data_IF_535542320847
#
_entry.id   IF_535542320847
#
_cell.length_a   1.000
_cell.length_b   1.000
_cell.length_c   1.000
_cell.angle_alpha   90.00
_cell.angle_beta   90.00
_cell.angle_gamma   90.00
#
_symmetry.space_group_name_H-M   'P 1'
#
loop_
_entity.id
_entity.type
_entity.pdbx_description
1 polymer ?
#
# COMPACT_ATOMS: atom_id res chain seq x y z
N UNK A 1 3.62 -2.45 42.59
CA UNK A 1 3.92 -1.69 41.84
C UNK A 1 3.29 -1.05 40.79
N UNK A 2 2.34 -2.07 40.36
CA UNK A 2 1.67 -1.71 38.83
C UNK A 2 0.85 -0.34 38.88
N UNK A 3 0.40 0.34 39.92
CA UNK A 3 -0.38 1.78 39.63
C UNK A 3 0.24 2.50 38.99
N UNK A 4 1.72 2.60 39.03
CA UNK A 4 2.51 3.50 38.90
C UNK A 4 3.18 3.89 37.02
N UNK A 5 3.08 2.78 36.22
CA UNK A 5 3.41 2.48 34.78
C UNK A 5 1.91 3.33 34.14
N UNK A 6 1.11 2.67 34.57
CA UNK A 6 -0.23 3.21 34.03
C UNK A 6 -0.29 4.72 33.94
N UNK A 7 -0.04 5.56 34.59
CA UNK A 7 0.36 6.46 34.91
C UNK A 7 1.40 7.89 33.96
N UNK A 8 2.44 7.13 33.96
CA UNK A 8 3.14 7.53 33.09
C UNK A 8 2.72 7.62 31.65
N UNK A 9 2.12 6.92 31.39
CA UNK A 9 1.40 6.51 29.56
C UNK A 9 0.60 7.87 29.75
N UNK A 10 -0.23 8.14 30.59
CA UNK A 10 -1.07 9.24 30.49
C UNK A 10 -0.93 10.56 30.43
N UNK A 11 0.31 10.41 31.01
CA UNK A 11 0.50 11.85 31.18
C UNK A 11 1.69 12.61 30.20
N UNK A 12 2.33 11.74 29.45
CA UNK A 12 3.40 11.77 28.30
C UNK A 12 2.01 12.28 26.53
N UNK A 13 0.86 11.61 26.76
CA UNK A 13 -0.19 11.56 25.92
C UNK A 13 -0.70 13.13 25.11
N UNK A 14 -1.06 13.69 26.57
CA UNK A 14 -1.82 15.25 26.74
C UNK A 14 -1.57 16.49 25.90
N UNK A 15 -0.03 16.43 25.19
CA UNK A 15 0.46 17.52 24.67
C UNK A 15 0.31 17.51 22.94
N UNK A 16 -0.16 16.54 22.08
CA UNK A 16 -0.65 17.03 21.25
C UNK A 16 -1.95 16.85 20.88
N UNK A 17 -2.80 17.98 21.12
CA UNK A 17 -4.29 18.52 20.81
C UNK A 17 -4.18 18.69 19.40
N UNK A 18 -3.94 17.85 18.17
CA UNK A 18 -4.10 18.20 16.71
C UNK A 18 -5.71 17.30 16.55
N UNK A 19 -6.80 17.64 16.23
CA UNK A 19 -7.85 16.84 15.54
C UNK A 19 -8.07 15.46 15.43
N UNK A 20 -7.61 14.94 16.51
CA UNK A 20 -7.33 13.30 16.84
C UNK A 20 -7.78 12.22 16.27
N UNK A 21 -7.52 11.57 15.45
CA UNK A 21 -8.21 10.23 15.14
C UNK A 21 -8.28 9.42 16.53
N UNK A 22 -9.67 8.56 17.04
CA UNK A 22 -9.82 7.96 18.42
C UNK A 22 -8.71 6.97 18.31
N UNK A 23 -8.34 7.08 19.12
CA UNK A 23 -6.41 6.26 19.82
C UNK A 23 -7.06 4.65 19.23
N UNK A 24 -6.39 4.02 18.13
CA UNK A 24 -6.69 2.42 18.51
C UNK A 24 -6.10 1.40 19.59
N UNK A 25 -5.68 2.71 20.73
CA UNK A 25 -4.99 1.93 21.61
C UNK A 25 -5.64 1.51 22.81
N UNK A 26 -7.10 2.67 22.77
CA UNK A 26 -7.67 2.66 24.24
C UNK A 26 -8.41 1.29 24.00
N UNK A 27 -9.03 0.54 22.79
CA UNK A 27 -10.09 -0.11 22.92
C UNK A 27 -9.07 -1.44 23.38
N UNK A 28 -7.89 -1.53 22.86
CA UNK A 28 -7.31 -3.04 23.26
C UNK A 28 -7.11 -3.04 24.88
N UNK A 29 -6.39 -1.98 25.44
CA UNK A 29 -6.41 -1.61 26.78
C UNK A 29 -7.35 -2.26 27.65
N UNK A 30 -8.93 -1.68 26.63
CA UNK A 30 -9.82 -2.63 27.51
C UNK A 30 -10.52 -3.60 27.99
N UNK A 31 -9.89 -4.57 26.60
CA UNK A 31 -9.95 -5.56 26.59
C UNK A 31 -9.01 -6.54 27.02
N UNK A 32 -8.06 -5.77 28.10
CA UNK A 32 -7.48 -6.48 29.09
C UNK A 32 -5.90 -6.61 28.38
N UNK A 33 -5.64 -6.19 27.18
CA UNK A 33 -4.09 -6.56 26.36
C UNK A 33 -3.50 -5.75 27.07
N UNK A 34 -1.90 -5.98 27.53
CA UNK A 34 -0.93 -4.98 28.07
C UNK A 34 -0.83 -4.20 26.70
N UNK A 35 0.26 -2.92 27.31
CA UNK A 35 0.04 -1.62 26.39
C UNK A 35 1.62 -2.01 25.26
N UNK A 36 2.27 -2.80 25.54
CA UNK A 36 3.54 -2.80 25.00
C UNK A 36 2.81 -3.95 23.82
N UNK A 37 2.33 -5.35 24.22
CA UNK A 37 1.55 -5.74 23.00
C UNK A 37 0.74 -5.73 21.78
N UNK A 38 -0.10 -4.79 22.42
CA UNK A 38 -0.99 -3.78 21.95
C UNK A 38 -0.49 -2.67 21.12
N UNK A 39 0.58 -2.20 21.50
CA UNK A 39 1.23 -1.82 20.29
C UNK A 39 2.04 -2.42 19.42
N UNK A 40 2.26 -3.54 19.67
CA UNK A 40 2.97 -4.34 19.07
C UNK A 40 2.21 -4.87 17.59
N UNK A 41 0.94 -5.43 17.98
CA UNK A 41 0.05 -5.45 17.21
C UNK A 41 -0.37 -4.49 16.30
N UNK A 42 -0.77 -3.64 16.69
CA UNK A 42 -1.09 -2.47 16.11
C UNK A 42 -0.27 -2.17 15.15
N UNK A 43 1.30 -1.90 15.65
CA UNK A 43 2.48 -1.80 14.63
C UNK A 43 2.48 -3.39 13.24
N UNK A 44 1.95 -4.17 13.89
CA UNK A 44 2.36 -5.35 12.97
C UNK A 44 1.03 -5.82 11.91
N UNK A 45 -0.01 -4.68 12.10
CA UNK A 45 -1.66 -4.66 11.46
C UNK A 45 -1.24 -3.62 10.72
N UNK A 46 -0.28 -2.53 10.86
CA UNK A 46 -0.21 -1.23 10.07
C UNK A 46 -1.17 -0.30 10.91
N UNK A 47 -1.37 -0.15 12.09
CA UNK A 47 -2.13 0.46 12.20
C UNK A 47 -3.81 1.04 11.70
N UNK A 48 -4.60 -0.02 11.37
CA UNK A 48 -6.31 0.05 10.38
C UNK A 48 -7.10 -0.08 11.41
N UNK A 49 -7.09 -1.19 11.91
CA UNK A 49 -8.64 -0.97 12.95
C UNK A 49 -7.84 -2.11 14.24
N UNK A 50 -8.88 -1.74 15.30
CA UNK A 50 -9.15 -2.87 16.66
C UNK A 50 -8.84 -4.17 16.17
N UNK A 51 -9.66 -4.46 15.76
CA UNK A 51 -10.30 -6.15 15.42
C UNK A 51 -9.19 -6.51 14.66
N UNK A 52 -8.74 -6.03 13.63
CA UNK A 52 -7.29 -6.83 12.85
C UNK A 52 -6.13 -6.65 14.12
N UNK A 53 -6.07 -6.08 14.86
CA UNK A 53 -4.87 -5.82 16.06
C UNK A 53 -5.06 -6.67 16.74
N UNK A 54 -6.59 -6.98 17.37
CA UNK A 54 -7.30 -8.13 18.45
C UNK A 54 -6.97 -9.25 17.88
N UNK A 55 -7.24 -9.34 17.08
CA UNK A 55 -7.04 -10.66 16.11
C UNK A 55 -6.14 -11.65 15.62
N UNK A 56 -4.83 -10.16 15.54
CA UNK A 56 -3.58 -10.50 15.60
C UNK A 56 -2.91 -11.19 16.97
N UNK A 57 -3.50 -10.28 18.16
CA UNK A 57 -2.75 -10.98 19.50
C UNK A 57 -3.71 -12.34 19.77
N UNK A 58 -5.03 -12.30 19.76
CA UNK A 58 -5.40 -13.43 20.04
C UNK A 58 -4.38 -14.79 19.05
N UNK A 59 -4.52 -14.83 17.71
CA UNK A 59 -3.76 -15.79 16.87
C UNK A 59 -1.33 -15.84 17.46
N UNK A 60 -0.69 -15.28 17.98
CA UNK A 60 0.23 -14.56 18.52
C UNK A 60 0.25 -15.33 19.96
N UNK A 61 -1.12 -15.61 20.68
CA UNK A 61 -1.08 -15.87 22.04
C UNK A 61 -0.23 -17.19 22.95
N UNK A 62 0.55 -17.65 21.56
CA UNK A 62 1.70 -18.62 22.17
C UNK A 62 2.53 -18.28 21.65
N UNK A 63 3.30 -17.10 20.68
CA UNK A 63 4.27 -16.38 20.00
C UNK A 63 5.60 -16.17 21.76
N UNK A 64 6.52 -17.23 21.56
CA UNK A 64 7.54 -16.54 22.55
C UNK A 64 8.14 -15.41 22.82
N UNK A 65 7.89 -14.84 21.94
CA UNK A 65 8.62 -13.63 21.51
C UNK A 65 7.60 -12.20 21.65
N UNK A 66 6.46 -12.81 21.74
CA UNK A 66 4.86 -11.62 21.94
C UNK A 66 5.66 -10.50 22.56
N UNK A 67 5.93 -10.63 24.02
CA UNK A 67 6.72 -9.47 24.62
C UNK A 67 8.41 -9.20 24.55
N UNK A 68 8.92 -9.84 23.77
CA UNK A 68 10.43 -8.87 23.42
C UNK A 68 10.29 -8.00 23.07
N UNK A 69 10.96 -6.73 23.36
CA UNK A 69 11.38 -5.39 22.75
C UNK A 69 11.84 -5.04 21.54
N UNK A 70 11.32 -6.13 20.23
CA UNK A 70 11.34 -6.17 19.47
C UNK A 70 11.03 -5.71 18.23
N UNK A 71 11.56 -4.03 18.08
CA UNK A 71 10.22 -3.05 16.93
C UNK A 71 10.55 -3.64 15.54
N UNK A 72 9.66 -3.08 14.60
CA UNK A 72 9.76 -3.43 13.06
C UNK A 72 10.61 -2.79 12.28
N UNK A 73 11.11 -2.99 11.74
CA UNK A 73 11.99 -2.45 10.75
C UNK A 73 11.15 -2.20 9.51
N UNK A 74 11.03 -0.66 9.01
CA UNK A 74 10.74 0.27 8.37
C UNK A 74 11.26 0.50 7.20
N UNK A 75 10.57 1.15 5.96
CA UNK A 75 11.13 1.61 4.79
C UNK A 75 10.18 2.39 4.08
N UNK A 76 10.77 3.68 3.20
CA UNK A 76 10.25 4.76 2.43
C UNK A 76 10.24 4.38 1.17
N UNK A 77 9.17 4.26 0.38
CA UNK A 77 9.12 3.81 -0.88
C UNK A 77 8.76 5.12 -1.81
N UNK A 78 8.86 5.48 -2.89
CA UNK A 78 8.32 5.90 -3.75
C UNK A 78 7.39 4.91 -4.80
N UNK A 79 6.12 5.30 -4.61
CA UNK A 79 6.10 3.87 -5.29
C UNK A 79 5.01 4.65 -7.14
N UNK A 80 4.86 4.50 -8.26
CA UNK A 80 4.36 4.73 -9.57
C UNK A 80 2.79 4.05 -8.87
N UNK A 81 2.08 4.97 -9.47
CA UNK A 81 0.42 4.38 -9.47
C UNK A 81 -0.60 4.91 -10.76
N UNK A 82 -1.42 3.92 -10.80
CA UNK A 82 -2.08 4.05 -12.49
C UNK A 82 -1.59 3.69 -13.65
N UNK A 83 -1.56 3.59 -14.85
CA UNK A 83 -1.08 3.41 -16.38
C UNK A 83 0.55 2.31 -16.00
N UNK A 84 1.03 3.62 -15.67
CA UNK A 84 2.67 2.78 -15.18
C UNK A 84 2.98 1.91 -14.23
N UNK A 85 1.96 1.52 -13.49
CA UNK A 85 2.02 0.61 -12.40
C UNK A 85 1.45 -0.65 -13.34
N UNK A 86 0.61 -0.40 -14.29
CA UNK A 86 -0.08 -1.55 -14.91
C UNK A 86 0.86 -1.73 -16.06
N UNK A 87 1.78 -1.35 -16.71
CA UNK A 87 2.91 -1.63 -17.60
C UNK A 87 4.13 -2.17 -16.92
N UNK A 88 4.11 -1.70 -15.64
CA UNK A 88 5.14 -2.74 -14.63
C UNK A 88 4.84 -4.02 -14.11
N UNK A 89 3.63 -3.83 -14.11
CA UNK A 89 3.20 -5.76 -13.68
C UNK A 89 3.17 -6.19 -14.64
N UNK A 90 2.59 -5.76 -16.00
CA UNK A 90 2.71 -6.40 -17.65
C UNK A 90 4.51 -6.79 -17.91
N UNK A 91 5.12 -5.68 -17.97
CA UNK A 91 6.12 -6.16 -17.72
C UNK A 91 6.66 -7.72 -17.08
N UNK A 92 6.57 -7.54 -15.84
CA UNK A 92 7.34 -8.53 -14.82
C UNK A 92 6.44 -9.95 -14.93
N UNK A 93 4.99 -10.07 -15.55
CA UNK A 93 4.25 -11.12 -15.32
C UNK A 93 5.44 -12.49 -16.68
N UNK A 94 5.93 -10.95 -17.61
CA UNK A 94 6.05 -11.75 -18.81
C UNK A 94 7.87 -11.66 -18.92
N UNK A 95 8.72 -11.03 -18.09
CA UNK A 95 9.92 -11.71 -17.82
C UNK A 95 10.22 -12.42 -16.80
N UNK A 96 8.79 -12.54 -15.82
CA UNK A 96 9.10 -14.01 -14.87
C UNK A 96 8.81 -15.41 -16.09
N UNK A 97 7.86 -15.15 -17.10
CA UNK A 97 7.84 -15.63 -18.05
C UNK A 97 8.55 -16.18 -18.70
N UNK A 98 9.02 -15.72 -19.40
CA UNK A 98 10.61 -15.85 -20.38
C UNK A 98 11.12 -15.46 -19.75
N UNK A 99 12.22 -15.69 -18.61
CA UNK A 99 13.28 -15.21 -18.24
C UNK A 99 13.72 -15.82 -16.55
N UNK A 100 12.38 -16.47 -16.06
CA UNK A 100 12.29 -16.76 -14.78
C UNK A 100 12.43 -16.00 -13.71
N UNK A 101 12.70 -16.20 -12.70
CA UNK A 101 12.61 -15.21 -11.48
C UNK A 101 13.50 -14.85 -10.93
N UNK A 102 13.87 -13.56 -11.36
CA UNK A 102 15.13 -12.57 -10.51
C UNK A 102 14.44 -11.34 -9.70
N UNK A 103 15.80 -11.39 -8.93
CA UNK A 103 15.49 -10.73 -7.94
C UNK A 103 14.64 -9.51 -7.61
N UNK A 104 14.33 -8.80 -8.50
CA UNK A 104 13.71 -7.51 -8.48
C UNK A 104 12.03 -7.92 -8.61
N UNK A 105 11.27 -8.94 -8.60
CA UNK A 105 10.36 -10.10 -8.46
C UNK A 105 10.24 -9.78 -7.48
N UNK A 106 11.01 -10.07 -6.14
CA UNK A 106 10.76 -9.72 -4.96
C UNK A 106 10.21 -8.97 -3.94
N UNK A 107 10.36 -7.65 -4.52
CA UNK A 107 9.69 -6.21 -4.15
C UNK A 107 9.03 -5.41 -4.68
N UNK A 108 7.66 -5.17 -5.03
CA UNK A 108 6.43 -4.17 -5.86
C UNK A 108 7.59 -2.99 -6.48
N UNK A 109 7.12 -2.75 -7.91
CA UNK A 109 8.03 -1.89 -8.42
C UNK A 109 7.88 -0.11 -7.59
N UNK A 110 8.88 -0.08 -7.50
CA UNK A 110 9.65 1.09 -6.48
C UNK A 110 10.49 2.01 -7.23
N UNK A 111 10.89 3.19 -6.05
CA UNK A 111 12.25 3.79 -6.03
C UNK A 111 12.47 3.64 -4.62
N UNK A 112 13.59 3.44 -4.15
CA UNK A 112 13.67 3.51 -2.50
C UNK A 112 14.53 4.40 -2.23
N UNK A 113 13.85 5.22 -1.22
CA UNK A 113 13.96 6.63 -0.18
C UNK A 113 15.09 6.68 0.33
N UNK A 114 14.60 5.55 1.30
CA UNK A 114 15.54 5.49 2.33
C UNK A 114 16.35 3.97 2.81
N UNK A 115 17.65 4.24 3.36
CA UNK A 115 17.61 2.44 3.98
C UNK A 115 16.44 2.37 5.16
N UNK A 116 16.55 0.84 5.48
CA UNK A 116 15.76 0.39 6.68
C UNK A 116 16.15 1.12 7.55
N UNK A 117 15.08 1.23 8.25
CA UNK A 117 15.33 1.67 9.80
C UNK A 117 14.24 0.89 10.82
N UNK A 118 14.45 1.70 12.31
CA UNK A 118 13.83 0.91 13.29
C UNK A 118 12.89 2.03 13.91
N UNK A 119 11.64 1.49 14.27
CA UNK A 119 10.86 2.60 15.32
C UNK A 119 10.26 1.91 16.40
N UNK A 120 9.79 2.45 17.50
CA UNK A 120 9.22 1.74 18.83
C UNK A 120 7.73 2.11 18.53
N UNK A 121 7.58 0.73 19.04
CA UNK A 121 5.70 0.70 18.45
C UNK A 121 5.33 1.49 19.12
N UNK A 122 5.45 2.51 19.93
CA UNK A 122 4.58 3.63 20.71
C UNK A 122 4.90 4.88 19.92
N UNK A 123 5.62 5.00 18.65
CA UNK A 123 6.25 6.28 18.16
C UNK A 123 5.72 5.99 16.94
N UNK A 124 5.09 4.79 16.12
CA UNK A 124 4.88 4.56 14.62
C UNK A 124 3.42 5.88 14.38
N UNK A 125 2.57 6.57 15.44
CA UNK A 125 2.00 7.47 14.73
C UNK A 125 2.92 9.15 14.80
N UNK A 126 3.59 9.26 15.69
CA UNK A 126 4.75 9.93 15.39
C UNK A 126 5.47 9.95 13.71
N UNK A 127 5.81 8.61 13.56
CA UNK A 127 6.31 8.55 12.51
C UNK A 127 5.58 8.62 10.79
N UNK A 128 4.15 8.55 11.63
CA UNK A 128 2.85 9.00 10.02
C UNK A 128 3.22 10.33 10.02
N UNK A 129 2.60 11.32 11.23
CA UNK A 129 3.13 12.67 11.35
C UNK A 129 4.41 13.10 10.60
N UNK A 130 5.09 12.39 10.86
CA UNK A 130 6.48 12.91 10.16
C UNK A 130 6.41 12.79 8.34
N UNK A 131 5.87 11.53 8.55
CA UNK A 131 5.60 11.34 6.43
C UNK A 131 4.74 12.35 6.13
N UNK A 132 3.51 12.98 6.92
CA UNK A 132 2.56 13.50 6.53
C UNK A 132 3.61 14.81 6.27
N UNK A 133 4.39 15.58 6.92
CA UNK A 133 4.93 17.16 7.37
C UNK A 133 5.93 17.15 5.94
N UNK A 134 6.70 16.08 6.09
CA UNK A 134 7.41 15.96 4.88
C UNK A 134 6.48 16.08 3.34
N UNK A 135 5.77 15.32 3.39
CA UNK A 135 4.88 15.26 2.46
C UNK A 135 4.57 16.89 1.87
N UNK A 136 3.42 17.49 2.94
CA UNK A 136 3.12 18.53 3.05
C UNK A 136 3.87 19.70 2.80
N UNK A 137 5.06 20.04 3.18
CA UNK A 137 6.75 20.45 2.55
C UNK A 137 6.54 20.58 1.46
N UNK A 138 6.79 19.29 0.66
CA UNK A 138 7.16 19.21 -1.27
C UNK A 138 6.11 19.48 -1.71
N UNK A 139 4.77 19.88 -1.23
CA UNK A 139 3.67 19.20 -2.46
C UNK A 139 3.78 20.10 -3.49
N UNK A 140 3.59 21.32 -3.23
CA UNK A 140 3.87 22.61 -3.97
C UNK A 140 4.86 22.76 -5.05
N UNK A 141 5.96 21.79 -4.80
CA UNK A 141 7.16 22.30 -5.33
C UNK A 141 7.43 20.36 -6.27
N UNK A 142 6.74 19.78 -6.01
CA UNK A 142 6.74 18.36 -6.37
C UNK A 142 6.07 18.33 -7.99
N UNK A 143 7.35 17.53 -8.78
CA UNK A 143 7.25 17.31 -9.97
C UNK A 143 6.15 16.31 -10.74
N UNK A 144 5.20 17.81 -10.97
CA UNK A 144 4.04 16.81 -12.19
C UNK A 144 4.39 15.85 -12.78
N UNK A 145 5.52 15.84 -13.10
CA UNK A 145 5.96 14.24 -14.03
C UNK A 145 7.56 14.18 -13.66
N UNK A 146 7.56 12.97 -13.42
CA UNK A 146 8.94 12.18 -12.90
C UNK A 146 9.54 11.47 -14.38
N UNK A 147 10.37 12.22 -15.55
CA UNK A 147 11.14 11.78 -16.58
C UNK A 147 11.73 10.53 -16.01
N UNK A 148 11.70 9.28 -16.65
CA UNK A 148 11.89 7.72 -16.77
C UNK A 148 13.01 7.59 -17.63
N UNK A 149 14.46 7.18 -17.71
CA UNK A 149 15.03 7.19 -18.66
C UNK A 149 15.44 5.78 -18.69
N UNK A 150 15.29 4.46 -19.35
CA UNK A 150 15.99 3.05 -19.32
C UNK A 150 16.94 3.09 -19.47
N UNK A 151 18.16 1.97 -18.34
CA UNK A 151 19.40 1.98 -18.37
C UNK A 151 19.49 0.31 -18.58
N UNK A 152 20.46 -0.24 -18.91
CA UNK A 152 20.30 -1.56 -19.01
C UNK A 152 22.02 -1.56 -19.32
N UNK A 153 22.61 -2.84 -18.38
CA UNK A 153 23.99 -3.04 -18.19
C UNK A 153 23.83 -4.57 -18.04
N UNK A 154 24.94 -4.97 -17.50
CA UNK A 154 25.52 -6.52 -17.19
C UNK A 154 24.70 -6.83 -16.23
N UNK A 155 23.54 -8.20 -16.44
CA UNK A 155 22.54 -7.99 -15.20
C UNK A 155 21.74 -7.31 -14.44
N UNK A 156 21.71 -5.88 -14.89
CA UNK A 156 21.05 -4.49 -14.66
C UNK A 156 19.98 -4.25 -15.61
N UNK A 157 18.58 -3.89 -15.09
CA UNK A 157 17.91 -3.32 -15.99
C UNK A 157 16.99 -2.27 -15.25
N UNK A 158 16.84 -1.02 -14.86
CA UNK A 158 16.19 -0.17 -14.76
C UNK A 158 15.73 0.96 -15.40
N UNK A 159 15.08 2.01 -14.43
CA UNK A 159 14.35 3.31 -15.37
C UNK A 159 15.63 3.92 -13.90
N UNK A 160 16.05 5.19 -14.18
CA UNK A 160 16.55 6.44 -13.77
C UNK A 160 16.14 7.48 -13.74
N UNK A 161 15.71 8.11 -12.67
CA UNK A 161 14.92 9.48 -12.53
C UNK A 161 16.21 10.60 -13.50
N UNK A 162 15.66 11.66 -13.46
CA UNK A 162 16.08 12.60 -14.38
C UNK A 162 17.16 13.48 -13.29
N UNK A 163 17.51 14.36 -13.50
CA UNK A 163 17.93 15.56 -12.83
C UNK A 163 16.89 16.60 -12.71
N UNK A 164 17.03 17.13 -11.37
CA UNK A 164 15.55 18.12 -11.05
C UNK A 164 14.78 17.50 -10.83
N UNK A 165 13.88 16.61 -11.06
CA UNK A 165 12.97 15.60 -10.35
C UNK A 165 13.86 14.66 -9.10
N UNK A 166 14.65 14.41 -9.74
CA UNK A 166 15.61 13.69 -8.62
C UNK A 166 15.58 14.29 -7.12
N UNK A 167 16.29 16.41 -7.39
CA UNK A 167 16.78 16.57 -6.56
C UNK A 167 15.51 16.97 -5.70
N UNK A 168 14.20 17.16 -6.27
CA UNK A 168 13.38 17.24 -4.90
C UNK A 168 12.57 16.23 -4.57
N UNK A 169 12.85 14.94 -4.74
CA UNK A 169 12.51 13.90 -4.23
C UNK A 169 13.55 13.59 -3.34
N UNK A 170 15.03 13.46 -3.84
CA UNK A 170 16.09 13.50 -2.61
C UNK A 170 15.76 14.63 -1.26
N UNK A 171 15.07 15.77 -1.46
CA UNK A 171 15.10 16.62 -0.37
C UNK A 171 14.07 16.29 -0.11
N UNK A 172 12.65 15.71 -0.23
CA UNK A 172 11.60 14.90 0.30
C UNK A 172 12.06 13.96 0.94
N UNK A 173 12.59 12.83 0.79
CA UNK A 173 13.53 11.50 1.88
C UNK A 173 14.50 12.18 3.00
N UNK A 174 15.20 13.57 2.80
CA UNK A 174 15.67 14.13 3.49
C UNK A 174 14.95 14.96 4.63
N UNK A 175 13.67 15.65 4.13
CA UNK A 175 12.93 16.35 5.15
C UNK A 175 12.21 15.09 6.37
N UNK A 176 12.09 13.97 4.94
CA UNK A 176 11.21 13.12 6.07
C UNK A 176 12.67 12.65 7.33
N UNK A 177 13.18 12.44 6.96
CA UNK A 177 14.31 11.58 7.87
C UNK A 177 14.59 12.76 9.31
N UNK A 178 14.36 14.23 8.85
CA UNK A 178 14.60 15.02 9.52
C UNK A 178 13.57 14.93 10.79
N UNK A 179 11.97 14.94 9.99
CA UNK A 179 10.81 14.95 10.96
C UNK A 179 10.72 13.90 11.45
N UNK A 180 11.22 12.40 11.09
CA UNK A 180 10.90 11.26 11.54
C UNK A 180 11.98 11.17 12.59
N UNK A 181 13.30 11.91 12.89
CA UNK A 181 14.24 12.09 13.54
C UNK A 181 13.58 13.05 15.17
N UNK A 182 12.73 13.87 14.65
CA UNK A 182 12.55 14.77 15.46
C UNK A 182 11.06 14.36 16.43
N UNK A 183 10.62 13.79 15.30
CA UNK A 183 9.51 13.33 16.38
C UNK A 183 9.16 11.83 17.10
N UNK A 184 10.32 10.99 16.28
CA UNK A 184 9.86 9.64 16.31
C UNK A 184 10.76 8.95 16.82
N UNK A 185 12.70 9.62 17.41
CA UNK A 185 13.49 9.60 17.33
C UNK A 185 14.22 8.52 16.47
N UNK A 186 13.76 8.31 15.05
CA UNK A 186 14.53 7.17 14.22
C UNK A 186 15.26 7.74 13.39
N UNK A 187 16.43 7.35 13.27
CA UNK A 187 17.31 7.59 12.37
C UNK A 187 17.45 6.37 10.84
N UNK A 188 16.49 7.81 10.25
CA UNK A 188 16.76 7.21 8.90
C UNK A 188 17.71 7.82 8.20
N UNK A 189 18.14 7.01 6.90
CA UNK A 189 19.34 6.98 6.17
C UNK A 189 18.51 7.70 4.93
N UNK A 190 18.48 8.72 4.18
CA UNK A 190 18.22 9.07 2.76
C UNK A 190 19.23 8.50 1.79
N UNK A 191 18.17 8.06 0.84
CA UNK A 191 19.09 7.52 -0.27
C UNK A 191 19.94 8.64 -0.57
N UNK A 192 21.52 8.00 -1.06
CA UNK A 192 22.49 8.88 -1.80
C UNK A 192 22.86 8.64 -3.13
N UNK A 193 22.47 7.56 -3.62
CA UNK A 193 22.38 6.89 -4.96
C UNK A 193 21.94 7.24 -6.06
N UNK A 194 21.49 7.61 -7.19
CA UNK A 194 21.20 7.73 -8.17
C UNK A 194 19.78 7.12 -8.59
N UNK A 195 18.51 7.71 -7.72
CA UNK A 195 17.20 7.49 -7.87
C UNK A 195 16.64 6.74 -8.70
N UNK A 196 16.23 5.63 -8.90
CA UNK A 196 16.39 4.05 -9.86
C UNK A 196 15.01 3.25 -9.00
N UNK A 197 14.27 2.71 -10.28
CA UNK A 197 13.24 2.01 -10.08
C UNK A 197 13.91 0.77 -10.71
N UNK A 198 13.87 -0.22 -10.16
CA UNK A 198 14.06 -1.69 -10.79
C UNK A 198 13.56 -2.74 -11.62
N UNK A 199 13.36 -2.71 -12.84
CA UNK A 199 13.01 -4.07 -13.92
C UNK A 199 13.44 -5.41 -13.40
N UNK A 200 14.92 -5.84 -13.67
CA UNK A 200 15.27 -6.57 -13.44
C UNK A 200 16.79 -6.71 -12.80
N UNK A 201 17.70 -7.13 -12.18
CA UNK A 201 18.68 -7.55 -11.70
C UNK A 201 18.96 -9.02 -11.56
N UNK A 202 20.08 -9.55 -11.09
CA UNK A 202 20.81 -10.66 -11.00
C UNK A 202 20.31 -11.64 -11.81
N UNK A 203 20.19 -11.42 -13.15
CA UNK A 203 19.83 -12.10 -14.06
C UNK A 203 20.54 -12.72 -14.81
N UNK A 204 20.29 -13.72 -15.36
CA UNK A 204 21.48 -14.68 -16.70
C UNK A 204 21.45 -13.75 -17.78
N UNK A 205 22.71 -13.48 -18.60
CA UNK A 205 22.97 -12.78 -19.70
C UNK A 205 22.55 -12.91 -20.62
N UNK A 206 21.70 -14.04 -20.82
CA UNK A 206 21.31 -14.40 -22.14
C UNK A 206 19.97 -14.32 -22.15
N UNK A 207 19.18 -13.44 -21.05
CA UNK A 207 17.87 -12.80 -20.64
C UNK A 207 18.06 -11.88 -21.34
N UNK A 208 19.09 -10.62 -21.51
CA UNK A 208 19.35 -9.39 -21.39
C UNK A 208 18.57 -8.93 -22.78
N UNK A 209 18.59 -9.69 -23.70
CA UNK A 209 17.87 -9.22 -24.85
C UNK A 209 16.74 -8.67 -24.50
N UNK A 210 16.14 -9.98 -24.31
CA UNK A 210 14.28 -10.08 -24.14
C UNK A 210 13.85 -9.43 -22.75
N UNK A 211 14.89 -8.89 -21.86
CA UNK A 211 14.36 -8.29 -20.82
C UNK A 211 14.43 -6.42 -21.41
N UNK A 212 15.31 -6.18 -22.03
CA UNK A 212 15.58 -4.58 -23.00
C UNK A 212 13.99 -4.75 -23.73
N UNK A 213 14.07 -5.65 -24.51
CA UNK A 213 12.27 -5.71 -25.42
C UNK A 213 11.33 -5.36 -24.85
N UNK A 214 11.33 -6.16 -23.55
CA UNK A 214 9.83 -5.94 -22.59
C UNK A 214 10.01 -4.61 -21.99
N UNK A 215 11.15 -4.09 -21.20
CA UNK A 215 11.13 -2.87 -20.96
C UNK A 215 11.31 -1.58 -21.80
N UNK A 216 11.46 -1.68 -23.48
CA UNK A 216 11.26 -0.99 -24.48
C UNK A 216 9.83 -0.62 -24.59
N UNK A 217 8.95 -1.82 -24.10
CA UNK A 217 7.55 -1.70 -24.45
C UNK A 217 6.59 -0.65 -23.15
N UNK A 218 7.46 -0.09 -21.86
CA UNK A 218 6.90 0.48 -21.15
C UNK A 218 7.23 1.95 -21.25
N UNK A 219 6.08 2.48 -21.86
CA UNK A 219 6.35 4.07 -22.21
C UNK A 219 6.51 5.03 -21.13
N UNK A 220 7.85 5.65 -21.22
CA UNK A 220 8.55 6.42 -19.89
C UNK A 220 7.64 7.62 -19.65
N UNK A 221 6.76 8.48 -20.15
CA UNK A 221 6.70 10.12 -20.35
C UNK A 221 4.96 9.84 -20.17
N UNK A 222 4.40 8.54 -19.58
CA UNK A 222 2.64 9.12 -19.17
C UNK A 222 2.62 9.32 -17.96
N UNK A 223 1.74 10.56 -17.89
CA UNK A 223 1.08 11.41 -16.25
C UNK A 223 0.57 10.05 -15.75
N UNK A 224 2.21 9.96 -14.39
CA UNK A 224 1.80 9.04 -13.97
C UNK A 224 1.78 9.82 -12.44
N UNK A 225 0.52 9.42 -11.01
CA UNK A 225 0.78 9.81 -9.97
C UNK A 225 1.79 8.70 -9.14
N UNK A 226 2.69 9.59 -8.38
CA UNK A 226 3.50 9.04 -7.63
C UNK A 226 3.27 8.96 -5.91
N UNK A 227 3.21 8.08 -5.34
CA UNK A 227 2.79 8.23 -3.73
C UNK A 227 3.72 7.49 -3.19
N UNK A 228 4.20 8.13 -1.88
CA UNK A 228 5.33 8.08 -1.22
C UNK A 228 4.70 6.96 -0.27
N UNK A 229 5.11 5.80 0.20
CA UNK A 229 4.37 4.74 0.87
C UNK A 229 5.59 4.24 1.66
N UNK A 230 5.06 4.47 3.23
CA UNK A 230 5.40 3.29 4.18
C UNK A 230 5.18 2.15 4.26
N UNK A 231 6.52 1.27 4.63
CA UNK A 231 6.09 -0.19 4.96
C UNK A 231 7.20 -0.69 5.87
N UNK A 232 6.63 -1.88 6.52
CA UNK A 232 7.41 -2.37 7.15
C UNK A 232 7.58 -3.71 7.17
N UNK A 233 8.35 -4.37 7.83
CA UNK A 233 8.24 -5.68 8.06
C UNK A 233 9.01 -6.62 9.25
N UNK A 234 8.86 -7.71 9.86
CA UNK A 234 9.19 -8.14 11.20
C UNK A 234 10.75 -8.13 10.92
N UNK A 235 11.89 -7.50 11.94
CA UNK A 235 13.28 -7.73 12.06
C UNK A 235 13.31 -8.70 12.42
N UNK A 236 12.64 -9.72 13.08
CA UNK A 236 13.02 -11.58 13.09
C UNK A 236 13.48 -12.26 12.07
N UNK A 237 12.66 -11.74 10.86
CA UNK A 237 12.72 -12.86 9.54
C UNK A 237 13.58 -12.04 8.78
N UNK A 238 14.66 -10.97 8.42
CA UNK A 238 14.85 -10.13 7.68
C UNK A 238 16.14 -10.60 6.70
N UNK A 239 16.48 -12.03 6.87
CA UNK A 239 17.17 -13.12 6.44
C UNK A 239 16.37 -14.42 5.92
N UNK A 240 15.12 -14.76 6.05
CA UNK A 240 14.21 -16.00 6.09
C UNK A 240 13.85 -16.27 4.86
N UNK A 241 13.62 -17.23 4.34
CA UNK A 241 13.00 -17.19 3.25
C UNK A 241 11.56 -17.19 3.49
N UNK A 242 10.53 -16.51 2.65
CA UNK A 242 9.06 -16.33 2.67
C UNK A 242 8.70 -17.66 1.79
N UNK A 243 7.61 -18.46 2.71
CA UNK A 243 7.34 -19.52 2.21
C UNK A 243 5.31 -19.32 1.97
N UNK A 244 4.56 -19.77 1.13
CA UNK A 244 3.32 -19.70 1.35
C UNK A 244 2.62 -21.32 1.14
N UNK A 245 1.77 -21.52 2.50
CA UNK A 245 1.50 -22.76 2.05
C UNK A 245 0.37 -22.86 1.07
N UNK A 246 -0.14 -23.69 0.70
CA UNK A 246 -0.48 -24.65 -0.54
C UNK A 246 -1.73 -24.94 0.30
N UNK A 247 -1.78 -26.09 0.88
CA UNK A 247 -2.45 -27.16 1.44
C UNK A 247 -2.64 -27.17 2.78
N UNK A 248 -3.74 -27.37 3.25
CA UNK A 248 -4.11 -27.30 4.90
C UNK A 248 -3.32 -28.84 5.49
N UNK A 249 -2.37 -28.94 6.35
CA UNK A 249 -1.79 -29.40 7.56
C UNK A 249 -2.30 -29.66 8.72
N UNK A 250 -3.00 -30.86 9.47
CA UNK A 250 -3.51 -30.79 10.85
C UNK A 250 -1.47 -31.82 10.97
N UNK A 251 -1.32 -31.33 12.19
CA UNK A 251 -0.28 -31.66 13.04
C UNK A 251 -0.03 -33.35 13.94
N UNK A 252 0.65 -33.78 13.91
CA UNK A 252 0.71 -35.46 14.07
C UNK A 252 1.37 -35.42 15.58
N UNK A 253 2.39 -34.69 15.50
CA UNK A 253 3.14 -34.59 16.35
C UNK A 253 3.08 -33.07 17.16
N UNK A 254 4.00 -33.02 18.54
CA UNK A 254 3.89 -31.39 18.99
C UNK A 254 4.27 -30.66 18.98
N UNK A 255 5.83 -30.84 17.83
CA UNK A 255 6.57 -29.91 17.04
C UNK A 255 5.99 -29.62 16.06
N UNK A 256 5.42 -29.96 15.22
CA UNK A 256 4.28 -29.77 14.00
C UNK A 256 3.84 -28.31 14.18
N UNK A 257 3.96 -27.44 13.02
CA UNK A 257 3.34 -26.60 12.76
C UNK A 257 1.65 -26.87 11.80
N UNK A 258 0.75 -26.14 12.02
CA UNK A 258 -0.36 -26.30 11.52
C UNK A 258 -0.37 -25.47 10.90
N UNK A 259 -0.86 -26.04 9.17
CA UNK A 259 -0.98 -24.61 7.87
C UNK A 259 -2.15 -24.68 7.39
N UNK A 260 -2.49 -23.46 7.37
CA UNK A 260 -4.25 -22.95 6.40
C UNK A 260 -3.77 -22.87 5.26
N UNK A 261 -4.25 -23.06 4.14
CA UNK A 261 -4.10 -22.24 2.88
C UNK A 261 -3.97 -20.70 2.72
N UNK A 262 -2.78 -19.88 1.89
CA UNK A 262 -2.28 -18.86 1.98
C UNK A 262 -1.98 -18.42 3.41
N UNK A 263 -1.55 -19.02 4.61
CA UNK A 263 -0.43 -18.45 5.59
C UNK A 263 0.75 -18.37 4.99
N UNK A 264 1.74 -17.42 5.82
CA UNK A 264 2.96 -17.52 5.60
C UNK A 264 3.95 -18.27 6.32
N UNK A 265 5.18 -18.86 6.06
CA UNK A 265 5.98 -19.43 6.69
C UNK A 265 7.41 -18.43 6.54
N UNK A 266 8.05 -17.98 7.73
CA UNK A 266 9.37 -17.97 7.68
C UNK A 266 10.19 -18.90 7.83
N UNK A 267 11.41 -19.43 7.24
CA UNK A 267 12.14 -20.45 7.19
C UNK A 267 13.68 -19.81 7.38
N UNK A 268 14.73 -19.99 8.25
CA UNK A 268 15.72 -19.65 8.11
C UNK A 268 16.49 -20.81 7.56
N UNK A 269 17.49 -20.53 6.28
CA UNK A 269 17.83 -21.78 5.15
C UNK A 269 19.30 -22.20 6.31
N UNK A 270 19.50 -21.59 7.23
CA UNK A 270 20.97 -21.73 8.15
C UNK A 270 20.42 -23.09 9.40
N UNK A 271 19.35 -23.15 9.66
CA UNK A 271 18.83 -24.10 10.65
C UNK A 271 17.85 -25.04 10.44
N UNK A 272 18.50 -25.69 9.39
CA UNK A 272 17.73 -27.12 8.72
C UNK A 272 18.53 -28.19 9.39
N UNK A 273 19.44 -28.44 10.05
CA UNK A 273 20.31 -29.53 10.04
C UNK A 273 19.23 -30.81 10.95
N UNK A 274 18.37 -30.15 11.55
CA UNK A 274 17.22 -31.20 12.77
C UNK A 274 16.15 -31.31 11.71
N UNK A 275 15.90 -30.75 10.47
CA UNK A 275 14.88 -31.29 9.82
C UNK A 275 15.17 -32.89 8.73
N UNK A 276 14.40 -33.90 9.23
CA UNK A 276 14.33 -35.09 7.50
C UNK A 276 13.86 -34.39 6.42
N UNK A 277 14.38 -35.37 5.57
CA UNK A 277 14.01 -35.35 4.14
C UNK A 277 12.66 -34.84 3.96
N UNK A 278 12.15 -34.21 2.86
CA UNK A 278 11.16 -33.68 2.88
C UNK A 278 10.10 -32.97 3.78
N UNK A 279 11.08 -32.58 5.46
CA UNK A 279 10.25 -31.54 6.02
C UNK A 279 11.43 -30.37 5.99
N UNK A 280 11.14 -29.06 6.94
CA UNK A 280 11.49 -27.62 6.89
C UNK A 280 10.99 -27.57 8.12
N UNK A 281 12.27 -27.01 8.90
CA UNK A 281 11.72 -26.05 10.30
C UNK A 281 11.52 -24.35 9.46
N UNK A 282 10.33 -23.90 10.25
CA UNK A 282 9.96 -22.49 9.75
C UNK A 282 9.39 -21.92 10.99
N UNK A 283 8.80 -20.60 10.89
CA UNK A 283 8.07 -20.01 12.06
C UNK A 283 6.80 -19.06 11.50
N UNK A 284 5.87 -19.45 12.02
CA UNK A 284 4.50 -18.94 11.36
C UNK A 284 3.75 -17.40 11.42
N UNK A 285 4.17 -16.90 10.32
CA UNK A 285 3.82 -15.33 10.46
C UNK A 285 2.01 -14.85 11.19
N UNK A 286 1.11 -16.21 11.05
CA UNK A 286 0.44 -16.24 12.00
C UNK A 286 -0.27 -16.24 13.15
N UNK A 287 0.97 -16.70 13.56
CA UNK A 287 0.82 -17.34 15.12
C UNK A 287 2.27 -17.19 16.02
N UNK A 288 3.40 -16.91 15.34
CA UNK A 288 4.71 -16.63 15.73
C UNK A 288 5.27 -17.80 16.05
N UNK A 289 4.82 -19.44 16.08
CA UNK A 289 5.15 -20.01 16.79
C UNK A 289 5.86 -20.74 15.57
N UNK A 290 7.04 -21.80 16.27
CA UNK A 290 8.37 -22.55 15.57
C UNK A 290 8.06 -23.79 15.54
N UNK A 291 7.95 -24.49 14.34
CA UNK A 291 7.65 -25.99 14.22
C UNK A 291 8.22 -26.34 13.03
N UNK A 292 8.12 -28.23 13.06
CA UNK A 292 8.47 -28.38 11.68
C UNK A 292 6.95 -28.21 10.67
N UNK A 293 7.16 -28.37 9.19
CA UNK A 293 6.49 -28.70 8.09
C UNK A 293 7.11 -29.50 7.42
N UNK A 294 5.94 -30.24 6.45
CA UNK A 294 6.17 -30.61 5.32
C UNK A 294 6.76 -30.01 3.85
N UNK A 295 7.71 -29.52 3.51
CA UNK A 295 8.25 -28.81 2.85
C UNK A 295 7.67 -28.73 0.92
N UNK A 296 6.90 -29.96 0.81
CA UNK A 296 6.02 -30.18 -0.36
C UNK A 296 4.55 -29.59 -0.09
N UNK A 297 4.27 -29.23 0.83
CA UNK A 297 2.99 -27.98 1.23
C UNK A 297 2.86 -26.58 1.11
N UNK A 298 4.62 -26.19 0.44
CA UNK A 298 4.58 -24.67 0.52
C UNK A 298 5.28 -24.73 -1.00
N UNK A 299 4.87 -23.15 -1.28
CA UNK A 299 5.58 -22.89 -2.18
C UNK A 299 6.71 -21.34 -1.96
N UNK A 300 7.72 -21.23 -2.56
CA UNK A 300 8.47 -19.71 -2.17
C UNK A 300 7.96 -18.95 -2.84
N UNK A 301 7.45 -17.54 -2.10
CA UNK A 301 6.90 -16.16 -2.36
C UNK A 301 7.63 -15.10 -2.34
N UNK A 302 7.22 -13.86 -2.67
CA UNK A 302 8.22 -12.57 -2.36
C UNK A 302 8.20 -11.93 -1.46
N UNK A 303 9.65 -11.50 -0.73
CA UNK A 303 9.78 -11.18 0.31
C UNK A 303 8.77 -10.51 1.02
N UNK A 304 8.55 -9.31 -0.09
CA UNK A 304 7.35 -8.10 0.36
C UNK A 304 5.82 -8.81 0.70
N UNK A 305 5.48 -9.96 -0.01
CA UNK A 305 4.18 -10.20 0.46
C UNK A 305 3.88 -10.77 1.72
N UNK A 306 5.00 -10.20 2.95
CA UNK A 306 4.91 -10.51 3.91
C UNK A 306 4.92 -8.90 4.58
N UNK A 307 5.34 -7.78 3.85
CA UNK A 307 5.55 -6.95 4.33
C UNK A 307 3.92 -5.70 4.61
N UNK A 308 3.57 -4.87 5.78
CA UNK A 308 2.89 -4.58 6.52
C UNK A 308 2.81 -3.06 5.84
N UNK A 309 1.42 -2.32 5.06
CA UNK A 309 2.05 -1.13 4.13
C UNK A 309 0.98 -0.63 5.67
N UNK A 310 1.57 0.95 6.01
CA UNK A 310 0.95 1.47 6.94
C UNK A 310 0.08 2.75 5.84
N UNK A 311 1.25 3.90 6.14
CA UNK A 311 0.40 5.35 5.76
C UNK A 311 1.06 5.64 4.61
N UNK A 312 0.10 6.35 3.81
CA UNK A 312 0.81 6.66 2.20
C UNK A 312 0.31 8.13 1.61
N UNK A 313 1.21 8.87 1.28
CA UNK A 313 1.59 10.18 0.87
C UNK A 313 1.20 10.46 -0.39
N UNK A 314 0.12 11.01 -1.41
CA UNK A 314 -0.23 10.99 -3.07
C UNK A 314 0.65 12.08 -2.87
N UNK A 315 1.74 12.87 -3.83
CA UNK A 315 1.92 14.19 -4.60
C UNK A 315 0.88 14.64 -5.63
N UNK A 316 -0.43 14.97 -5.46
CA UNK A 316 -1.72 15.27 -5.96
C UNK A 316 -2.02 16.66 -5.55
N UNK A 317 -1.43 17.21 -6.39
CA UNK A 317 -2.17 18.90 -6.13
C UNK A 317 -3.91 18.79 -6.93
N UNK A 318 -4.28 18.69 -5.45
CA UNK A 318 -5.61 18.44 -5.38
C UNK A 318 -6.23 19.60 -5.91
N UNK A 319 -7.40 20.20 -7.15
CA UNK A 319 -7.26 21.23 -7.65
C UNK A 319 -8.73 21.70 -6.96
N UNK A 320 -8.63 22.31 -5.65
CA UNK A 320 -9.36 23.10 -4.69
C UNK A 320 -9.08 24.25 -4.37
N UNK A 321 -9.21 25.03 -5.84
CA UNK A 321 -9.82 26.30 -6.52
C UNK A 321 -11.29 26.13 -5.64
N UNK A 322 -11.29 26.16 -3.81
CA UNK A 322 -12.66 25.82 -3.35
C UNK A 322 -12.88 26.49 -2.24
N UNK A 323 -11.54 27.24 -1.62
CA UNK A 323 -11.89 27.88 -0.12
C UNK A 323 -11.45 29.63 -1.03
N UNK A 324 -11.81 30.38 -1.81
CA UNK A 324 -12.33 31.82 -1.76
C UNK A 324 -12.82 32.34 -2.20
N UNK A 325 -13.80 33.58 -1.66
CA UNK A 325 -15.14 34.19 -1.83
C UNK A 325 -16.22 33.54 -2.51
N UNK A 326 -17.25 33.58 -1.88
CA UNK A 326 -17.98 34.72 -1.50
C UNK A 326 -18.28 35.38 -0.36
N UNK A 327 -17.52 36.71 0.32
CA UNK A 327 -18.70 37.33 1.62
C UNK A 327 -19.84 37.75 1.09
N UNK A 328 -20.93 37.56 1.37
CA UNK A 328 -22.49 37.74 1.74
C UNK A 328 -22.77 39.17 1.57
N UNK A 329 -22.81 39.87 0.38
CA UNK A 329 -23.58 41.40 0.81
C UNK A 329 -24.86 41.41 0.29
N UNK A 330 -25.76 41.82 1.42
CA UNK A 330 -27.28 42.11 0.82
C UNK A 330 -27.26 43.33 -0.33
N UNK A 331 -27.99 42.71 -1.14
CA UNK A 331 -28.13 43.76 -2.47
C UNK A 331 -29.24 43.18 -3.25
N UNK A 332 -30.65 43.66 -3.22
CA UNK A 332 -31.95 43.26 -4.31
C UNK A 332 -32.06 44.64 -4.95
N UNK A 333 -32.10 43.66 -6.53
CA UNK A 333 -33.06 44.07 -7.08
C UNK A 333 -33.60 44.03 -8.30
N UNK A 334 -34.81 43.63 -8.87
CA UNK A 334 -35.41 42.91 -10.22
C UNK A 334 -34.87 43.94 -11.44
N UNK A 335 -35.07 42.78 -12.91
CA UNK A 335 -35.11 43.23 -14.00
C UNK A 335 -35.08 41.84 -14.76
N UNK A 336 -36.42 42.27 -15.38
CA UNK A 336 -36.57 41.11 -16.31
C UNK A 336 -36.57 40.95 -18.30
N UNK A 337 -36.94 40.27 -19.00
CA UNK A 337 -35.85 40.27 -20.17
C UNK A 337 -36.42 40.39 -21.71
N UNK A 338 -35.19 40.23 -22.70
CA UNK A 338 -35.60 40.21 -24.17
C UNK A 338 -34.48 39.69 -24.45
N UNK A 339 -34.76 38.90 -25.61
CA UNK A 339 -33.80 37.60 -26.70
C UNK A 339 -33.33 38.35 -28.40
N UNK A 340 -33.29 37.66 -29.37
CA UNK A 340 -31.67 37.71 -30.02
C UNK A 340 -31.92 38.30 -31.10
N UNK A 341 -30.26 38.11 -32.07
CA UNK A 341 -30.35 37.41 -33.50
C UNK A 341 -28.98 37.12 -33.46
N UNK A 342 -28.50 35.73 -33.93
CA UNK A 342 -28.99 35.00 -35.12
C UNK A 342 -27.71 35.83 -35.98
N UNK A 343 -26.63 35.14 -36.85
CA UNK A 343 -26.01 34.93 -38.20
C UNK A 343 -24.83 34.39 -37.89
N UNK A 344 -24.34 33.01 -38.13
CA UNK A 344 -23.98 32.58 -39.23
C UNK A 344 -22.52 32.80 -39.52
N UNK A 345 -21.41 31.69 -39.91
CA UNK A 345 -20.71 31.50 -40.69
C UNK A 345 -20.28 29.50 -40.88
N UNK A 346 -19.94 29.31 -41.45
CA UNK A 346 -19.31 27.94 -41.72
C UNK A 346 -18.53 27.74 -43.14
N UNK A 347 -17.51 26.76 -42.76
CA UNK A 347 -17.69 25.74 -41.76
C UNK A 347 -16.17 25.37 -41.49
N UNK A 348 -15.32 24.25 -40.94
CA UNK A 348 -15.40 23.55 -40.79
C UNK A 348 -13.96 22.90 -39.56
N UNK A 349 -14.44 21.47 -38.98
CA UNK A 349 -13.76 20.54 -38.20
C UNK A 349 -14.44 19.76 -37.45
N UNK A 350 -14.66 18.65 -37.59
CA UNK A 350 -15.12 17.73 -36.01
C UNK A 350 -13.96 17.77 -35.16
N UNK A 351 -14.51 17.87 -34.18
CA UNK A 351 -14.05 17.71 -32.88
C UNK A 351 -14.72 17.09 -32.19
N UNK A 352 -14.55 15.31 -31.61
CA UNK A 352 -14.88 14.49 -31.59
C UNK A 352 -14.56 14.50 -29.56
N UNK A 353 -15.92 15.20 -28.91
CA UNK A 353 -15.67 14.93 -27.76
C UNK A 353 -16.01 13.91 -26.78
N UNK A 354 -14.42 13.33 -26.99
CA UNK A 354 -14.46 11.95 -25.60
C UNK A 354 -14.31 12.67 -24.07
N UNK A 355 -15.87 12.91 -23.65
CA UNK A 355 -15.50 13.08 -22.57
C UNK A 355 -15.37 12.02 -21.90
N UNK A 356 -14.22 12.01 -21.07
CA UNK A 356 -13.88 10.76 -20.15
C UNK A 356 -14.83 10.58 -18.71
N UNK A 357 -15.58 9.75 -18.89
CA UNK A 357 -16.38 9.51 -18.41
C UNK A 357 -15.51 8.21 -17.31
N UNK A 358 -15.59 9.55 -15.60
CA UNK A 358 -14.90 8.79 -14.72
C UNK A 358 -16.03 7.51 -14.60
N UNK A 359 -15.23 6.50 -14.68
CA UNK A 359 -15.96 5.05 -13.85
C UNK A 359 -16.00 5.20 -12.15
N UNK A 360 -16.46 5.02 -11.75
CA UNK A 360 -16.77 4.72 -10.14
C UNK A 360 -17.37 3.56 -9.42
N UNK A 361 -16.93 2.33 -8.96
CA UNK A 361 -17.71 1.27 -8.72
C UNK A 361 -18.79 2.14 -7.36
N UNK A 362 -19.70 1.79 -7.15
CA UNK A 362 -20.33 1.80 -5.77
C UNK A 362 -21.02 0.25 -5.37
N UNK A 363 -20.56 -0.20 -4.42
CA UNK A 363 -21.38 -1.55 -3.58
C UNK A 363 -22.72 -1.13 -2.85
N UNK A 364 -23.79 -1.87 -3.60
CA UNK A 364 -25.21 -1.59 -2.27
C UNK A 364 -25.32 -3.11 -1.69
N UNK A 365 -25.44 -2.57 -0.55
CA UNK A 365 -25.74 -3.78 0.66
C UNK A 365 -27.55 -4.67 -0.02
N UNK A 366 -27.48 -5.89 0.45
CA UNK A 366 -28.91 -6.66 0.13
C UNK A 366 -30.22 -5.79 0.77
N UNK A 367 -31.07 -5.41 -0.04
CA UNK A 367 -32.17 -4.80 1.01
C UNK A 367 -32.32 -3.37 0.81
N UNK A 368 -31.44 -2.13 -0.23
CA UNK A 368 -31.21 -1.07 0.02
C UNK A 368 -31.87 -0.67 -1.28
N UNK A 369 -32.86 0.56 -1.12
CA UNK A 369 -33.58 1.04 -2.36
C UNK A 369 -32.79 1.55 -3.10
N UNK A 370 -32.67 1.48 -4.43
CA UNK A 370 -31.47 1.99 -5.73
C UNK A 370 -32.67 4.03 -5.70
N UNK A 371 -33.72 3.51 -5.71
CA UNK A 371 -34.36 5.25 -5.66
C UNK A 371 -33.68 6.46 -4.84
N UNK A 372 -33.51 5.70 -3.46
CA UNK A 372 -32.84 6.56 -2.38
C UNK A 372 -31.47 6.58 -2.45
N UNK A 373 -30.38 5.78 -3.00
CA UNK A 373 -28.85 5.80 -3.27
C UNK A 373 -29.24 6.38 -4.47
N UNK A 374 -29.31 6.69 -5.96
CA UNK A 374 -29.19 7.20 -6.81
C UNK A 374 -29.65 8.14 -7.35
N UNK A 375 -30.96 8.46 -6.98
CA UNK A 375 -32.09 9.00 -7.32
C UNK A 375 -33.29 8.62 -7.83
N UNK A 376 -34.50 9.28 -7.95
CA UNK A 376 -35.32 9.20 -9.09
C UNK A 376 -35.32 9.14 -10.60
N UNK A 377 -33.98 10.16 -10.71
CA UNK A 377 -33.44 10.74 -12.22
C UNK A 377 -32.42 9.38 -12.71
N UNK A 378 -32.26 9.15 -12.07
CA UNK A 378 -31.20 7.42 -12.32
C UNK A 378 -31.91 6.88 -12.65
N UNK A 379 -33.12 6.02 -12.07
CA UNK A 379 -33.89 4.89 -12.70
C UNK A 379 -34.37 5.42 -13.91
N UNK A 380 -34.89 6.29 -14.23
CA UNK A 380 -35.48 6.77 -15.28
C UNK A 380 -34.50 6.75 -16.58
N UNK A 381 -33.18 7.05 -16.33
CA UNK A 381 -32.20 6.82 -17.47
C UNK A 381 -31.74 5.36 -17.80
N UNK A 382 -32.07 4.38 -16.86
CA UNK A 382 -32.66 3.32 -17.20
C UNK A 382 -33.16 2.57 -17.70
N UNK A 383 -34.41 2.94 -17.87
CA UNK A 383 -35.41 2.56 -18.78
C UNK A 383 -35.18 3.25 -20.42
N UNK A 384 -35.50 1.87 -21.33
CA UNK A 384 -35.98 2.21 -22.68
C UNK A 384 -37.12 2.80 -22.42
N UNK A 385 -37.71 3.41 -23.70
CA UNK A 385 -39.12 3.94 -23.90
C UNK A 385 -40.13 2.68 -24.10
N UNK A 386 -39.73 1.38 -24.41
CA UNK A 386 -40.66 0.44 -23.93
C UNK A 386 -40.59 -0.60 -22.45
N UNK A 387 -40.25 0.64 -21.51
CA UNK A 387 -40.38 0.11 -19.88
C UNK A 387 -39.32 -0.80 -19.77
N UNK A 388 -38.36 -1.79 -20.54
CA UNK A 388 -36.91 -2.47 -20.32
C UNK A 388 -36.14 -1.84 -20.12
N UNK A 389 -35.19 -2.35 -18.74
CA UNK A 389 -33.92 -2.04 -18.30
C UNK A 389 -32.51 -2.09 -19.47
N UNK A 390 -31.97 -1.46 -19.96
CA UNK A 390 -30.92 -1.78 -20.50
C UNK A 390 -29.43 -1.66 -19.82
N UNK A 391 -28.91 -3.19 -19.82
CA UNK A 391 -27.88 -3.95 -19.36
C UNK A 391 -26.61 -3.06 -19.79
N UNK A 392 -26.18 -2.13 -19.67
CA UNK A 392 -24.65 -1.38 -19.72
C UNK A 392 -23.70 -2.21 -19.16
N UNK A 393 -23.13 -4.05 -18.96
CA UNK A 393 -22.16 -4.17 -18.12
C UNK A 393 -21.94 -4.17 -16.68
N UNK A 394 -23.14 -4.97 -16.56
CA UNK A 394 -23.25 -4.89 -14.82
C UNK A 394 -23.27 -6.63 -14.91
N UNK A 395 -21.75 -6.98 -14.53
CA UNK A 395 -21.30 -8.46 -13.81
C UNK A 395 -22.24 -8.68 -12.54
N UNK A 396 -23.59 -9.36 -12.53
CA UNK A 396 -24.44 -9.53 -11.57
C UNK A 396 -24.13 -10.83 -11.30
N UNK A 397 -23.14 -11.29 -10.45
CA UNK A 397 -23.07 -12.55 -9.95
C UNK A 397 -24.05 -13.16 -9.22
N UNK A 398 -25.38 -13.76 -9.77
CA UNK A 398 -26.63 -14.10 -8.72
C UNK A 398 -26.24 -15.63 -8.47
N UNK A 399 -25.65 -15.29 -6.86
CA UNK A 399 -25.51 -16.69 -5.93
C UNK A 399 -26.96 -16.60 -5.47
N UNK A 400 -27.85 -17.57 -5.93
CA UNK A 400 -28.95 -18.33 -5.21
C UNK A 400 -29.40 -19.42 -6.07
N UNK A 401 -29.18 -20.45 -5.44
CA UNK A 401 -29.63 -21.96 -5.55
C UNK A 401 -29.13 -22.97 -4.77
N UNK A 402 -29.77 -23.70 -3.69
CA UNK A 402 -30.92 -23.41 -3.06
C UNK A 402 -30.73 -24.35 -1.90
N UNK A 403 -31.51 -24.06 -1.19
CA UNK A 403 -31.85 -24.59 0.62
C UNK A 403 -32.54 -26.47 0.57
N UNK A 404 -32.47 -26.80 0.80
CA UNK A 404 -33.41 -28.09 1.34
C UNK A 404 -32.56 -29.40 2.27
#
# INVERSE_FOLDING_TARGET
>A
MAAGETQLYAKVFNKLRGRSVPSLLEPLLGMGFPAHTALKALAATGRKTVEEASDWLHSHCNDPSLDDPIPQEYALFLCPTGSLLEKLQEFWRESKRQCAKNRAHEVFPHITLCDFFTCEDQKVECLYEALKRAGDRVLGTFPAAVPLVLHSSISYLGFFVSDGPADIIREFAVMFASEASSLADCTVKPCTKQLHLTLAHKFYPHHQRTLEQLARAIPPGHSCQWTAALYSRDMRFVHYQTLRVLYQYNPQNVDELMLSPGDHIFVDPTQQEEASEGWVIGTSQRTGCRGFLPENYTERVSECDTWVKHRTYTFSLAADLSSRKDGEASGRRNGEPHPPPTSWSVCSLQSLQATAARKSILVVRHGERLDQIFGKSWLQQCSTLDGRWSSGRTQTQKLDKFNR
#
